data_IF_356947714816
#
_entry.id   IF_356947714816
#
_cell.length_a   1.000
_cell.length_b   1.000
_cell.length_c   1.000
_cell.angle_alpha   90.00
_cell.angle_beta   90.00
_cell.angle_gamma   90.00
#
_symmetry.space_group_name_H-M   'P 1'
#
loop_
_entity.id
_entity.type
_entity.pdbx_description
1 polymer ?
#
# COMPACT_ATOMS: atom_id res chain seq x y z
N UNK A 1 -21.29 2.93 -16.06
CA UNK A 1 -22.58 2.08 -15.13
C UNK A 1 -23.84 1.85 -15.43
N UNK A 2 -24.09 0.80 -14.67
CA UNK A 2 -25.27 0.17 -15.44
C UNK A 2 -26.62 0.79 -14.37
N UNK A 3 -27.50 1.16 -15.07
CA UNK A 3 -28.62 2.18 -14.76
C UNK A 3 -29.17 1.51 -13.38
N UNK A 4 -29.13 0.24 -13.48
CA UNK A 4 -29.89 -0.62 -12.34
C UNK A 4 -29.14 -0.11 -11.31
N UNK A 5 -27.60 -0.58 -11.32
CA UNK A 5 -27.13 0.07 -10.02
C UNK A 5 -27.13 1.45 -9.35
N UNK A 6 -27.15 2.60 -10.57
CA UNK A 6 -27.31 3.57 -9.91
C UNK A 6 -28.44 4.14 -9.43
N UNK A 7 -29.72 3.54 -9.97
CA UNK A 7 -30.84 4.14 -8.94
C UNK A 7 -31.00 3.13 -8.05
N UNK A 8 -30.51 2.05 -7.73
CA UNK A 8 -29.98 1.34 -6.40
C UNK A 8 -29.33 2.41 -5.71
N UNK A 9 -27.94 2.72 -5.92
CA UNK A 9 -27.53 3.41 -4.99
C UNK A 9 -28.04 5.07 -4.87
N UNK A 10 -29.23 5.39 -5.83
CA UNK A 10 -30.11 6.82 -5.54
C UNK A 10 -31.19 6.29 -4.53
N UNK A 11 -31.15 5.35 -4.75
CA UNK A 11 -32.68 4.68 -3.56
C UNK A 11 -31.86 4.75 -2.55
N UNK A 12 -31.07 3.92 -2.06
CA UNK A 12 -30.31 4.42 -0.69
C UNK A 12 -29.95 5.39 0.09
N UNK A 13 -29.36 6.39 -0.80
CA UNK A 13 -29.23 7.70 -0.45
C UNK A 13 -30.25 8.62 -0.40
N UNK A 14 -31.40 8.16 -0.77
CA UNK A 14 -32.73 8.65 -0.67
C UNK A 14 -33.24 8.25 0.84
N UNK A 15 -33.42 7.00 1.48
CA UNK A 15 -33.56 6.13 2.22
C UNK A 15 -32.61 6.58 2.92
N UNK A 16 -31.56 7.11 3.33
CA UNK A 16 -30.84 7.54 4.25
C UNK A 16 -29.63 6.70 4.81
N UNK A 17 -29.84 5.00 4.21
CA UNK A 17 -28.80 4.20 4.20
C UNK A 17 -27.32 4.49 3.86
N UNK A 18 -27.40 4.85 2.88
CA UNK A 18 -26.04 5.79 2.46
C UNK A 18 -25.75 6.89 2.37
N UNK A 19 -24.76 7.46 2.66
CA UNK A 19 -23.58 8.82 2.89
C UNK A 19 -23.62 9.41 2.02
N UNK A 20 -23.67 10.59 1.63
CA UNK A 20 -23.33 11.48 0.46
C UNK A 20 -21.70 11.10 0.56
N UNK A 21 -21.07 11.19 1.07
CA UNK A 21 -19.87 11.07 1.04
C UNK A 21 -19.43 9.46 0.27
N UNK A 22 -20.14 8.76 1.25
CA UNK A 22 -19.69 7.60 0.60
C UNK A 22 -20.59 7.04 -0.99
N UNK A 23 -21.46 7.68 -1.38
CA UNK A 23 -22.18 7.58 -2.72
C UNK A 23 -21.31 8.18 -3.43
N UNK A 24 -20.62 9.25 -3.40
CA UNK A 24 -19.90 10.06 -4.51
C UNK A 24 -18.43 9.37 -4.67
N UNK A 25 -17.67 8.47 -3.34
CA UNK A 25 -16.60 8.49 -3.70
C UNK A 25 -16.90 7.10 -4.42
N UNK A 26 -18.26 6.05 -3.99
CA UNK A 26 -18.74 4.56 -4.84
C UNK A 26 -19.16 4.75 -6.37
N UNK A 27 -19.11 6.27 -6.74
CA UNK A 27 -19.81 6.96 -8.43
C UNK A 27 -18.75 6.50 -8.70
N UNK A 28 -17.36 7.42 -8.07
CA UNK A 28 -16.30 7.79 -8.89
C UNK A 28 -15.32 6.28 -9.10
N UNK A 29 -15.56 5.46 -7.98
CA UNK A 29 -14.70 4.20 -8.14
C UNK A 29 -15.66 3.42 -9.18
N UNK A 30 -16.54 3.07 -9.47
CA UNK A 30 -17.59 2.61 -10.67
C UNK A 30 -17.70 3.17 -12.32
N UNK A 31 -17.09 4.60 -11.52
CA UNK A 31 -17.05 5.20 -13.27
C UNK A 31 -15.35 5.15 -13.98
N UNK A 32 -14.75 4.31 -13.25
CA UNK A 32 -13.76 4.19 -13.67
C UNK A 32 -13.77 2.56 -14.81
N UNK A 33 -13.22 3.27 -16.13
CA UNK A 33 -13.61 2.00 -17.23
C UNK A 33 -12.06 1.10 -16.72
N UNK A 34 -11.02 1.45 -16.16
CA UNK A 34 -9.74 0.89 -15.62
C UNK A 34 -9.92 -0.02 -14.50
N UNK A 35 -10.84 -0.16 -13.61
CA UNK A 35 -10.97 -1.12 -12.74
C UNK A 35 -11.32 -2.41 -12.79
N UNK A 36 -10.35 -3.30 -11.96
CA UNK A 36 -10.36 -4.37 -12.09
C UNK A 36 -11.71 -5.10 -12.11
N UNK A 37 -11.69 -6.35 -12.62
CA UNK A 37 -13.40 -7.11 -12.92
C UNK A 37 -13.48 -7.31 -11.73
N UNK A 38 -12.80 -8.24 -10.76
CA UNK A 38 -12.68 -8.60 -9.39
C UNK A 38 -13.24 -6.84 -8.02
N UNK A 39 -12.63 -5.94 -8.51
CA UNK A 39 -12.99 -5.09 -7.43
C UNK A 39 -14.47 -4.39 -8.35
N UNK A 40 -14.59 -4.33 -9.47
CA UNK A 40 -16.03 -3.55 -9.64
C UNK A 40 -16.90 -4.88 -8.99
N UNK A 41 -17.14 -6.67 -9.45
CA UNK A 41 -17.71 -7.11 -9.31
C UNK A 41 -18.11 -6.91 -7.30
N UNK A 42 -16.97 -6.88 -7.12
CA UNK A 42 -16.74 -7.00 -5.56
C UNK A 42 -17.79 -5.64 -4.90
N UNK A 43 -17.66 -4.25 -5.27
CA UNK A 43 -18.38 -3.27 -5.23
C UNK A 43 -20.38 -3.46 -5.68
N UNK A 44 -20.33 -3.94 -6.66
CA UNK A 44 -21.77 -4.53 -7.37
C UNK A 44 -22.12 -5.45 -6.15
N UNK A 45 -21.81 -6.81 -6.00
CA UNK A 45 -21.94 -7.92 -4.72
C UNK A 45 -22.66 -7.09 -3.45
N UNK A 46 -22.19 -6.07 -2.77
CA UNK A 46 -22.05 -5.41 -1.73
C UNK A 46 -23.72 -4.16 -2.02
N UNK A 47 -23.34 -4.10 -3.06
CA UNK A 47 -24.76 -2.90 -3.98
C UNK A 47 -25.98 -3.94 -3.61
N UNK A 48 -26.02 -5.08 -4.38
CA UNK A 48 -26.99 -6.23 -4.52
C UNK A 48 -27.34 -6.83 -3.55
N UNK A 49 -26.41 -6.73 -2.35
CA UNK A 49 -26.67 -6.83 -1.05
C UNK A 49 -27.56 -6.25 0.14
N UNK A 50 -26.72 -5.10 -0.20
CA UNK A 50 -27.87 -3.99 0.58
C UNK A 50 -26.86 -3.84 1.81
N UNK A 51 -25.70 -4.33 1.68
CA UNK A 51 -24.43 -3.98 2.79
C UNK A 51 -23.90 -2.46 2.27
N UNK A 52 -25.42 -1.44 3.07
CA UNK A 52 -24.72 -0.44 3.33
C UNK A 52 -23.71 0.23 3.97
N UNK A 53 -24.07 -0.52 5.39
CA UNK A 53 -23.13 -0.48 6.30
C UNK A 53 -21.62 -0.16 5.86
N UNK A 54 -21.03 -1.03 5.49
CA UNK A 54 -20.38 -1.56 4.63
C UNK A 54 -19.93 -0.87 3.43
N UNK A 55 -20.95 -0.32 2.99
CA UNK A 55 -20.18 0.59 2.03
C UNK A 55 -19.86 2.07 2.71
N UNK A 56 -20.25 2.61 3.82
CA UNK A 56 -20.73 3.46 4.22
C UNK A 56 -18.91 3.62 4.87
N UNK A 57 -18.53 2.48 5.11
CA UNK A 57 -17.57 2.11 6.20
C UNK A 57 -16.11 2.09 5.48
N UNK A 58 -16.06 1.64 3.96
CA UNK A 58 -15.53 1.22 3.17
C UNK A 58 -15.29 2.45 1.55
N UNK A 59 -16.65 3.81 1.95
CA UNK A 59 -16.14 4.73 1.12
C UNK A 59 -16.58 6.12 1.65
N UNK A 60 -16.77 6.18 2.95
CA UNK A 60 -17.12 7.29 3.31
C UNK A 60 -16.03 8.48 3.39
N UNK A 61 -15.02 8.23 2.97
CA UNK A 61 -13.71 9.20 2.72
C UNK A 61 -12.83 8.52 1.82
N UNK A 62 -11.71 9.17 1.61
CA UNK A 62 -10.46 9.07 1.33
C UNK A 62 -9.63 8.48 2.28
N UNK A 63 -8.59 7.38 2.35
CA UNK A 63 -7.49 6.58 2.93
C UNK A 63 -6.30 7.86 3.12
N UNK A 64 -6.53 8.53 4.73
CA UNK A 64 -5.42 9.75 4.34
C UNK A 64 -3.93 9.34 5.05
N UNK A 65 -3.07 9.75 4.24
CA UNK A 65 -1.75 9.81 4.38
C UNK A 65 -1.10 10.48 5.73
N UNK A 66 -1.22 10.14 6.80
CA UNK A 66 -1.13 10.64 8.31
C UNK A 66 0.49 10.83 8.22
N UNK A 67 0.99 11.34 9.00
CA UNK A 67 2.25 11.81 9.74
C UNK A 67 3.39 10.63 9.74
N UNK A 68 3.84 10.43 8.97
CA UNK A 68 4.48 9.43 8.80
C UNK A 68 3.87 7.88 7.67
N UNK A 69 3.22 7.78 7.28
CA UNK A 69 2.24 6.93 6.62
C UNK A 69 0.80 6.96 6.44
N UNK A 70 0.38 5.35 6.03
CA UNK A 70 -1.29 5.13 5.86
C UNK A 70 -1.72 4.02 6.92
N UNK A 71 -2.62 4.16 7.25
CA UNK A 71 -3.59 3.12 8.17
C UNK A 71 -4.83 2.49 7.65
N UNK A 72 -4.94 1.30 7.62
CA UNK A 72 -6.45 0.68 6.96
C UNK A 72 -6.48 -0.60 6.99
N UNK A 73 -8.03 -0.78 7.29
CA UNK A 73 -8.49 -2.43 6.99
C UNK A 73 -8.19 -2.60 5.77
N UNK A 74 -7.85 -4.14 5.55
CA UNK A 74 -7.49 -4.98 4.49
C UNK A 74 -8.36 -5.66 4.15
N UNK A 75 -8.97 -6.50 5.16
CA UNK A 75 -10.58 -7.52 5.08
C UNK A 75 -11.61 -6.79 5.71
N UNK A 76 -12.47 -6.83 4.73
CA UNK A 76 -13.90 -6.03 4.87
C UNK A 76 -14.73 -6.80 6.00
N UNK A 77 -15.80 -6.48 6.63
CA UNK A 77 -16.54 -6.95 7.87
C UNK A 77 -17.30 -7.81 6.78
N UNK A 78 -17.65 -7.49 6.07
CA UNK A 78 -18.48 -8.53 5.00
C UNK A 78 -17.45 -8.54 4.17
N UNK A 79 -17.28 -9.74 3.59
CA UNK A 79 -15.93 -10.80 2.39
C UNK A 79 -17.18 -11.10 1.36
N UNK A 80 -16.66 -10.38 0.16
CA UNK A 80 -17.54 -10.75 -1.00
C UNK A 80 -17.01 -11.47 -1.63
N UNK A 81 -17.60 -12.80 -2.19
CA UNK A 81 -16.97 -13.77 -3.31
C UNK A 81 -16.04 -13.26 -4.22
N UNK A 82 -16.04 -12.53 -4.89
CA UNK A 82 -15.37 -11.67 -5.72
C UNK A 82 -13.65 -11.05 -4.84
N UNK A 83 -13.85 -10.73 -3.56
CA UNK A 83 -12.66 -10.57 -3.02
C UNK A 83 -11.98 -12.24 -2.23
N UNK A 84 -13.32 -12.44 -2.40
CA UNK A 84 -12.66 -14.39 -1.99
C UNK A 84 -11.92 -14.80 -2.55
N UNK A 85 -12.19 -14.46 -4.28
CA UNK A 85 -11.19 -15.19 -5.28
C UNK A 85 -11.25 -16.82 -5.11
N UNK A 86 -10.01 -17.62 -5.84
CA UNK A 86 -10.09 -18.93 -5.75
C UNK A 86 -9.52 -19.56 -4.32
N UNK A 87 -9.62 -18.11 -3.18
CA UNK A 87 -8.97 -18.48 -1.94
C UNK A 87 -9.63 -19.74 -0.96
N UNK A 88 -10.49 -20.23 -1.73
CA UNK A 88 -11.53 -21.25 -0.29
C UNK A 88 -10.67 -22.04 0.09
N UNK A 89 -11.15 -22.13 1.37
CA UNK A 89 -10.72 -22.20 2.53
C UNK A 89 -9.01 -21.76 2.86
N UNK A 90 -8.33 -20.80 2.37
CA UNK A 90 -7.34 -20.21 3.31
C UNK A 90 -7.78 -19.40 4.19
N UNK A 91 -6.80 -18.90 4.86
CA UNK A 91 -6.87 -18.05 6.16
C UNK A 91 -7.06 -16.86 5.47
N UNK A 92 -6.54 -15.74 4.51
CA UNK A 92 -6.84 -14.86 3.89
C UNK A 92 -7.35 -14.80 2.69
N UNK A 93 -8.54 -13.56 2.33
CA UNK A 93 -8.96 -13.77 0.75
C UNK A 93 -7.70 -13.42 -0.44
N UNK A 94 -8.39 -13.51 -1.30
CA UNK A 94 -7.28 -13.37 -2.56
C UNK A 94 -7.32 -11.96 -2.74
N UNK A 95 -8.12 -11.42 -2.97
CA UNK A 95 -8.16 -9.47 -2.42
C UNK A 95 -8.34 -9.03 -1.47
N UNK A 96 -7.18 -8.09 -1.20
CA UNK A 96 -7.96 -6.60 -0.23
C UNK A 96 -9.27 -6.14 -0.48
N UNK A 97 -9.79 -5.67 0.30
CA UNK A 97 -11.10 -5.22 0.56
C UNK A 97 -10.87 -3.83 -0.32
N UNK A 98 -12.11 -3.64 -1.12
CA UNK A 98 -11.81 -2.32 -2.35
C UNK A 98 -13.05 -1.60 -1.82
N UNK A 99 -11.91 -0.34 -1.82
CA UNK A 99 -12.71 1.08 -0.89
C UNK A 99 -11.71 1.99 -0.82
N UNK A 100 -11.99 3.37 -1.23
CA UNK A 100 -11.75 4.55 -0.73
C UNK A 100 -10.77 5.02 1.00
N UNK A 101 -11.31 4.01 1.68
CA UNK A 101 -10.88 4.07 3.19
C UNK A 101 -10.47 3.07 3.29
N UNK A 102 -10.25 2.10 2.97
CA UNK A 102 -9.04 0.77 3.07
C UNK A 102 -7.84 0.67 2.44
N UNK A 103 -7.00 -0.04 3.42
CA UNK A 103 -6.10 -0.12 2.46
C UNK A 103 -5.92 -1.27 1.54
N UNK A 104 -5.79 -1.35 0.46
CA UNK A 104 -5.81 -2.20 -0.86
C UNK A 104 -4.58 -1.46 -2.04
N UNK A 105 -4.92 -2.29 -2.85
CA UNK A 105 -4.08 -2.20 -3.94
C UNK A 105 -3.92 -0.84 -4.74
N UNK A 106 -5.28 -0.70 -4.58
CA UNK A 106 -5.00 1.37 -5.55
C UNK A 106 -4.45 1.70 -4.17
N UNK A 107 -4.80 1.98 -2.68
CA UNK A 107 -4.29 2.81 -2.13
C UNK A 107 -2.59 2.43 -1.75
N UNK A 108 -2.34 1.57 -1.67
CA UNK A 108 -0.71 1.09 -1.92
C UNK A 108 0.40 1.81 -3.19
N UNK A 109 -0.88 1.91 -4.39
CA UNK A 109 0.12 2.41 -5.38
C UNK A 109 -0.44 3.74 -5.69
N UNK A 110 -0.78 4.21 -5.43
CA UNK A 110 -0.97 6.08 -4.70
C UNK A 110 -0.26 6.81 -3.94
N UNK A 111 0.00 5.64 -2.47
CA UNK A 111 1.05 6.01 -1.65
C UNK A 111 2.33 5.87 -2.03
N UNK A 112 3.25 4.68 -2.88
CA UNK A 112 3.98 4.54 -3.52
C UNK A 112 4.47 5.94 -4.75
N UNK A 113 3.28 6.46 -5.75
CA UNK A 113 3.45 7.35 -6.42
C UNK A 113 3.52 8.55 -5.90
N UNK A 114 2.82 9.00 -4.50
CA UNK A 114 3.49 9.99 -4.07
C UNK A 114 4.55 10.02 -3.48
N UNK A 115 5.11 8.95 -2.74
CA UNK A 115 6.50 8.90 -2.35
C UNK A 115 7.36 9.05 -3.04
N UNK A 116 7.25 8.43 -4.30
CA UNK A 116 8.27 8.52 -5.41
C UNK A 116 8.55 9.86 -6.10
N UNK A 117 7.16 10.78 -6.48
CA UNK A 117 7.20 11.63 -6.83
C UNK A 117 7.72 13.02 -5.91
N UNK A 118 7.74 12.86 -4.64
CA UNK A 118 8.35 13.34 -3.66
C UNK A 118 9.52 13.15 -3.79
N UNK A 119 10.20 12.17 -3.65
CA UNK A 119 11.58 11.95 -3.70
C UNK A 119 12.51 12.28 -4.55
N UNK A 120 11.83 11.96 -5.99
CA UNK A 120 12.13 12.45 -7.20
C UNK A 120 12.44 14.27 -7.18
N UNK A 121 11.57 14.77 -6.86
CA UNK A 121 11.41 16.78 -6.77
C UNK A 121 12.87 16.88 -5.53
N UNK A 122 12.45 16.33 -4.20
CA UNK A 122 13.46 16.35 -3.36
C UNK A 122 15.36 16.02 -3.91
N UNK A 123 15.22 15.15 -4.51
CA UNK A 123 16.79 14.71 -5.43
C UNK A 123 16.77 15.95 -6.69
N UNK A 124 16.35 16.33 -7.12
CA UNK A 124 16.07 17.23 -8.09
C UNK A 124 16.63 18.81 -7.64
N UNK A 125 16.49 19.13 -6.26
CA UNK A 125 16.29 20.03 -5.63
C UNK A 125 17.85 20.14 -4.90
N UNK A 126 18.25 18.93 -4.28
CA UNK A 126 19.45 18.51 -3.93
C UNK A 126 20.50 18.73 -4.68
N UNK A 127 20.46 18.33 -6.31
CA UNK A 127 21.25 18.62 -7.22
C UNK A 127 21.69 17.08 -7.14
N UNK A 128 21.05 15.97 -7.00
CA UNK A 128 21.22 14.33 -7.08
C UNK A 128 21.01 14.23 -8.10
N UNK A 129 21.78 13.65 -9.12
CA UNK A 129 22.13 13.16 -10.48
C UNK A 129 21.91 11.16 -10.53
N UNK A 130 21.28 10.95 -9.66
CA UNK A 130 20.97 9.38 -9.15
C UNK A 130 19.16 8.62 -9.64
N UNK A 131 19.55 7.87 -9.36
CA UNK A 131 17.85 6.63 -9.79
C UNK A 131 17.47 6.20 -8.42
N UNK A 132 16.21 7.05 -8.42
CA UNK A 132 15.26 7.39 -6.78
C UNK A 132 15.34 5.68 -6.39
N UNK A 133 16.27 5.78 -5.35
CA UNK A 133 16.26 4.09 -4.84
C UNK A 133 15.52 4.05 -3.62
N UNK A 134 15.13 2.59 -3.47
CA UNK A 134 14.11 2.57 -2.38
C UNK A 134 14.32 1.58 -1.50
N UNK A 135 14.14 1.13 -0.65
CA UNK A 135 14.35 -0.13 0.29
C UNK A 135 12.96 -0.61 1.15
N UNK A 136 12.28 -2.06 0.72
CA UNK A 136 10.88 -2.02 1.44
C UNK A 136 11.09 -3.46 2.14
N UNK A 137 10.53 -2.93 3.20
CA UNK A 137 10.10 -4.48 4.04
C UNK A 137 8.87 -4.38 4.51
N UNK A 138 8.46 -5.79 5.07
CA UNK A 138 6.90 -6.41 5.14
C UNK A 138 6.67 -6.90 6.67
N UNK A 139 5.93 -7.22 6.92
CA UNK A 139 5.57 -7.88 8.41
C UNK A 139 4.86 -9.35 7.65
N UNK A 140 4.29 -9.90 8.93
CA UNK A 140 3.70 -11.55 8.93
C UNK A 140 2.20 -10.96 8.23
N UNK A 141 1.70 -10.21 8.17
CA UNK A 141 0.21 -9.73 8.20
C UNK A 141 -0.21 -10.20 6.69
N UNK A 142 -1.98 -10.41 6.92
CA UNK A 142 -2.76 -10.42 5.45
C UNK A 142 -2.40 -9.68 4.68
N UNK A 143 -2.04 -9.98 2.87
CA UNK A 143 -1.33 -9.14 1.97
C UNK A 143 0.03 -8.22 2.80
N UNK A 144 0.65 -8.53 3.46
CA UNK A 144 2.09 -7.62 3.58
C UNK A 144 2.65 -7.65 2.80
N UNK A 145 3.34 -9.09 2.27
CA UNK A 145 3.76 -9.55 0.82
C UNK A 145 3.58 -8.99 -0.05
N UNK A 146 2.53 -8.95 -0.76
CA UNK A 146 2.02 -9.00 -1.70
C UNK A 146 2.00 -6.97 -1.72
N UNK A 147 1.55 -6.47 -0.69
CA UNK A 147 1.48 -5.18 -0.92
C UNK A 147 2.94 -4.91 -0.91
N UNK A 148 3.83 -5.36 -0.66
CA UNK A 148 5.54 -4.73 -0.30
C UNK A 148 5.87 -4.83 -2.06
N UNK A 149 5.75 -6.03 -2.89
CA UNK A 149 5.90 -6.33 -4.08
C UNK A 149 5.06 -5.35 -5.27
N UNK A 150 4.03 -5.12 -4.72
CA UNK A 150 2.95 -4.10 -5.54
C UNK A 150 3.97 -3.04 -5.51
N UNK A 151 4.14 -2.37 -4.63
CA UNK A 151 5.29 -0.86 -4.02
C UNK A 151 6.46 -0.82 -4.93
N UNK A 152 7.35 -2.28 -4.66
CA UNK A 152 8.21 -2.17 -5.62
C UNK A 152 7.87 -2.34 -6.84
N UNK A 153 7.70 -3.07 -7.80
CA UNK A 153 6.57 -3.01 -9.10
C UNK A 153 6.32 -1.11 -9.47
N UNK A 154 5.39 -1.12 -8.22
CA UNK A 154 5.19 0.70 -8.72
C UNK A 154 6.48 1.75 -9.06
N UNK A 155 7.46 1.78 -7.53
CA UNK A 155 8.73 2.10 -7.80
C UNK A 155 9.64 2.02 -9.01
N UNK A 156 9.72 0.90 -9.25
CA UNK A 156 10.37 0.33 -10.25
C UNK A 156 9.83 0.97 -11.86
N UNK A 157 8.25 0.88 -12.13
CA UNK A 157 7.35 1.05 -13.06
C UNK A 157 7.82 2.96 -13.14
N UNK A 158 8.04 3.35 -12.02
CA UNK A 158 8.20 5.26 -12.09
C UNK A 158 9.55 5.33 -12.43
N UNK A 159 10.62 4.34 -13.19
CA UNK A 159 12.24 4.77 -13.04
C UNK A 159 12.65 4.57 -12.00
N UNK A 160 12.10 4.04 -11.02
CA UNK A 160 13.09 4.09 -9.76
C UNK A 160 13.76 2.97 -9.57
N UNK A 161 14.80 2.65 -8.75
CA UNK A 161 15.82 1.04 -8.28
C UNK A 161 14.69 0.48 -6.66
N UNK A 162 14.25 0.06 -6.47
CA UNK A 162 13.70 -0.86 -6.17
C UNK A 162 14.48 -2.66 -5.13
N UNK A 163 14.67 -2.11 -3.65
CA UNK A 163 15.42 -3.66 -2.79
C UNK A 163 14.27 -3.85 -1.81
N UNK A 164 14.10 -4.75 -2.18
CA UNK A 164 13.14 -6.13 -1.30
C UNK A 164 13.87 -7.18 -0.43
N UNK A 165 13.99 -7.26 0.79
CA UNK A 165 13.82 -8.29 1.96
C UNK A 165 13.29 -9.81 1.38
N UNK A 166 13.93 -10.71 1.20
CA UNK A 166 13.32 -12.08 0.57
C UNK A 166 12.23 -12.36 1.72
N UNK A 167 12.22 -11.90 3.02
CA UNK A 167 11.18 -12.41 3.74
C UNK A 167 10.80 -11.17 4.95
N UNK A 168 9.65 -11.43 5.42
CA UNK A 168 9.43 -10.50 6.31
C UNK A 168 10.47 -9.83 7.56
N UNK A 169 10.49 -8.74 7.44
CA UNK A 169 11.77 -8.14 8.13
C UNK A 169 11.60 -6.74 9.01
N UNK A 170 12.04 -6.62 10.15
CA UNK A 170 12.28 -5.69 11.49
C UNK A 170 12.21 -4.07 11.10
N UNK A 171 11.44 -3.26 11.39
CA UNK A 171 11.45 -1.98 11.13
C UNK A 171 12.75 -1.50 10.99
N UNK A 172 13.46 -1.46 12.57
CA UNK A 172 15.14 -1.10 12.91
C UNK A 172 15.77 -1.91 11.74
N UNK A 173 16.07 -3.20 10.95
CA UNK A 173 16.39 -3.54 9.69
C UNK A 173 16.29 -2.96 8.39
N UNK A 174 15.12 -2.52 8.46
CA UNK A 174 14.79 -0.92 7.10
C UNK A 174 15.46 0.16 7.19
N UNK A 175 15.84 0.49 8.41
CA UNK A 175 16.07 1.72 9.11
C UNK A 175 17.43 1.44 8.67
N UNK A 176 17.85 0.62 9.17
CA UNK A 176 19.20 0.72 8.84
C UNK A 176 19.79 0.44 7.51
N UNK A 177 19.35 -0.93 6.81
CA UNK A 177 19.56 -0.65 5.42
C UNK A 177 19.31 0.22 4.00
N UNK A 178 18.28 1.56 4.32
CA UNK A 178 18.22 2.74 3.77
C UNK A 178 19.67 2.92 4.06
N UNK A 179 19.88 3.46 5.10
CA UNK A 179 21.40 4.24 5.07
C UNK A 179 22.81 2.79 4.70
N UNK A 180 22.47 1.95 5.25
CA UNK A 180 23.76 1.34 4.36
C UNK A 180 23.86 1.34 2.94
N UNK A 181 22.48 1.35 2.30
CA UNK A 181 21.98 0.98 0.58
C UNK A 181 22.09 2.58 -0.07
N UNK A 182 22.43 3.75 0.62
CA UNK A 182 22.38 4.86 0.09
C UNK A 182 20.74 5.24 -0.46
N UNK A 183 19.83 4.38 0.19
CA UNK A 183 18.66 4.50 -0.56
C UNK A 183 17.84 5.96 -0.16
N UNK A 184 17.25 6.49 -1.18
CA UNK A 184 16.73 7.61 -0.74
C UNK A 184 15.23 7.51 -0.13
N UNK A 185 14.70 6.64 -0.21
CA UNK A 185 13.47 6.16 0.70
C UNK A 185 13.55 4.77 1.21
N UNK A 186 12.45 4.51 2.44
CA UNK A 186 11.65 3.16 2.83
C UNK A 186 10.65 3.08 3.01
N UNK A 187 10.33 1.85 2.85
CA UNK A 187 8.45 1.55 3.28
C UNK A 187 9.12 0.19 4.09
N UNK A 188 8.04 0.34 5.10
CA UNK A 188 7.41 -0.92 5.70
C UNK A 188 6.14 -1.04 5.93
N UNK A 189 5.88 -2.27 5.32
CA UNK A 189 4.23 -2.84 5.23
C UNK A 189 3.99 -3.05 6.43
N UNK A 190 3.32 -2.91 7.38
CA UNK A 190 3.11 -2.95 8.65
C UNK A 190 2.08 -2.14 9.39
N UNK A 191 0.94 -3.05 10.15
CA UNK A 191 0.46 -2.34 11.20
C UNK A 191 0.70 -2.26 12.43
N UNK A 192 1.93 -2.72 12.86
CA UNK A 192 2.61 -2.97 13.99
C UNK A 192 1.33 -3.94 15.20
N UNK A 193 0.73 -3.41 16.18
CA UNK A 193 -0.28 -4.24 17.31
C UNK A 193 -1.66 -4.40 16.90
N UNK A 194 -2.13 -3.70 15.64
CA UNK A 194 -3.26 -3.68 15.54
C UNK A 194 -3.87 -5.06 14.80
N UNK A 195 -5.15 -5.33 14.73
CA UNK A 195 -6.05 -6.70 14.75
C UNK A 195 -5.28 -7.01 13.29
N UNK A 196 -5.32 -8.41 13.19
CA UNK A 196 -4.60 -8.97 11.56
C UNK A 196 -5.42 -8.09 10.55
N UNK A 197 -6.34 -8.16 10.43
CA UNK A 197 -7.17 -7.63 9.16
C UNK A 197 -6.74 -5.72 8.79
N UNK A 198 -6.19 -5.19 9.65
CA UNK A 198 -5.28 -3.93 9.57
C UNK A 198 -4.05 -4.43 9.00
N UNK A 199 -3.97 -3.67 8.13
CA UNK A 199 -2.15 -3.11 7.30
C UNK A 199 -1.74 -1.80 7.37
N UNK A 200 -0.66 -1.41 7.15
CA UNK A 200 0.04 -0.17 6.82
C UNK A 200 0.88 -0.23 5.78
N UNK A 201 1.42 1.47 5.66
CA UNK A 201 2.44 1.57 4.63
C UNK A 201 3.23 2.58 5.41
N UNK A 202 3.95 2.85 6.01
CA UNK A 202 5.29 3.55 6.36
C UNK A 202 6.37 3.71 5.51
N UNK A 203 6.35 5.49 5.84
CA UNK A 203 7.29 6.11 4.80
C UNK A 203 8.92 6.65 5.73
N UNK A 204 9.95 5.81 5.09
CA UNK A 204 10.91 6.26 5.52
C UNK A 204 11.81 7.14 4.83
N UNK A 205 12.76 7.86 5.34
CA UNK A 205 13.52 8.89 4.16
C UNK A 205 15.08 8.12 4.25
N UNK A 206 15.73 9.41 3.63
CA UNK A 206 17.21 9.09 3.77
C UNK A 206 18.07 8.70 4.30
N UNK A 207 18.04 9.22 6.13
CA UNK A 207 18.20 9.01 7.19
C UNK A 207 18.08 7.74 7.94
N UNK A 208 17.25 6.98 7.37
CA UNK A 208 16.33 5.95 8.07
C UNK A 208 15.45 6.03 8.99
N UNK A 209 15.21 7.44 8.95
CA UNK A 209 14.20 8.07 10.36
C UNK A 209 13.15 7.80 9.09
N UNK A 210 11.66 7.73 10.08
CA UNK A 210 9.71 7.79 9.99
C UNK A 210 10.15 9.19 9.20
N UNK A 211 9.35 9.30 8.23
CA UNK A 211 9.06 10.75 7.41
C UNK A 211 8.53 11.68 8.17
N UNK A 212 8.57 12.53 8.45
CA UNK A 212 8.27 13.97 9.51
C UNK A 212 8.55 15.21 8.80
N UNK A 213 8.05 16.05 9.23
CA UNK A 213 7.77 17.60 8.58
C UNK A 213 9.39 18.20 8.57
N UNK A 214 9.57 18.79 7.11
CA UNK A 214 8.51 19.12 6.23
C UNK A 214 8.22 18.05 5.78
N UNK A 215 9.03 16.76 5.18
CA UNK A 215 8.76 15.72 4.07
C UNK A 215 7.64 15.10 4.24
N UNK A 216 6.57 15.24 5.24
CA UNK A 216 5.71 14.52 5.68
C UNK A 216 4.29 15.03 4.89
N UNK A 217 4.56 16.50 4.93
CA UNK A 217 3.61 17.25 4.50
C UNK A 217 3.64 17.23 3.62
N UNK A 218 4.69 17.28 1.80
CA UNK A 218 5.31 17.47 1.01
C UNK A 218 4.43 16.24 0.20
N UNK A 219 4.67 14.94 0.78
CA UNK A 219 4.39 13.63 0.67
C UNK A 219 2.57 13.45 0.84
N UNK A 220 2.33 13.53 1.46
CA UNK A 220 0.54 13.92 2.15
C UNK A 220 -0.44 14.88 1.25
N UNK A 221 0.37 16.11 0.77
CA UNK A 221 0.10 17.05 -0.79
C UNK A 221 0.13 16.53 -1.59
N UNK A 222 0.81 16.17 -2.08
CA UNK A 222 1.13 14.74 -3.12
C UNK A 222 -0.20 13.87 -3.38
N UNK A 223 0.27 13.07 -2.59
CA UNK A 223 -1.42 12.07 -2.08
C UNK A 223 -2.32 12.64 -2.21
N UNK A 224 -2.51 13.94 -1.77
CA UNK A 224 -4.34 14.23 -2.05
C UNK A 224 -4.44 14.83 -3.32
N UNK A 225 -3.94 15.19 -3.87
CA UNK A 225 -3.73 15.63 -5.18
C UNK A 225 -4.08 14.48 -6.65
N UNK A 226 -3.37 12.95 -5.99
CA UNK A 226 -3.50 12.00 -7.24
C UNK A 226 -5.10 11.70 -6.86
N UNK A 227 -5.77 11.58 -7.80
CA UNK A 227 -7.33 10.77 -7.50
C UNK A 227 -6.91 9.01 -8.31
N UNK A 228 -8.21 8.31 -8.10
CA UNK A 228 -8.36 6.98 -8.58
C UNK A 228 -7.72 6.88 -10.11
N UNK A 229 -8.51 8.11 -10.83
CA UNK A 229 -7.67 8.13 -11.79
C UNK A 229 -6.56 7.97 -12.46
N UNK A 230 -5.37 8.58 -11.78
CA UNK A 230 -4.43 8.69 -11.89
C UNK A 230 -3.80 6.94 -11.92
N UNK A 231 -4.07 6.53 -10.49
CA UNK A 231 -3.44 5.50 -9.84
C UNK A 231 -3.95 4.10 -10.88
N UNK A 232 -5.10 4.07 -11.26
CA UNK A 232 -5.45 3.18 -12.52
C UNK A 232 -4.72 2.55 -13.54
N UNK A 233 -3.87 3.36 -14.58
CA UNK A 233 -3.36 3.02 -15.17
C UNK A 233 -2.35 1.92 -14.60
N UNK A 234 -1.66 2.52 -13.92
CA UNK A 234 -0.38 1.76 -13.14
C UNK A 234 -0.67 0.77 -12.40
N UNK A 235 -1.59 0.95 -11.72
CA UNK A 235 -2.02 -0.39 -11.26
C UNK A 235 -2.69 -1.68 -11.96
N UNK A 236 -2.93 -0.94 -13.10
CA UNK A 236 -3.58 -2.04 -13.80
C UNK A 236 -2.38 -2.52 -14.71
N UNK A 237 -1.07 -2.10 -15.06
CA UNK A 237 0.18 -2.61 -15.70
C UNK A 237 0.80 -3.52 -14.46
N UNK A 238 1.24 -3.16 -13.43
CA UNK A 238 1.34 -3.68 -12.37
C UNK A 238 0.79 -5.02 -11.99
N UNK A 239 -0.68 -5.03 -11.81
CA UNK A 239 -1.43 -6.05 -11.38
C UNK A 239 -1.69 -7.13 -12.65
N UNK A 240 -0.80 -6.73 -13.96
CA UNK A 240 -1.14 -7.56 -15.07
C UNK A 240 -0.03 -7.95 -15.36
N UNK A 241 1.34 -7.44 -14.85
CA UNK A 241 2.77 -8.55 -14.16
C UNK A 241 2.58 -9.62 -13.25
N UNK A 242 2.70 -10.93 -13.83
CA UNK A 242 3.18 -11.77 -12.64
C UNK A 242 4.48 -11.52 -11.78
N UNK A 243 3.73 -11.16 -10.52
CA UNK A 243 4.90 -10.60 -9.49
C UNK A 243 6.05 -11.78 -9.24
N UNK A 244 5.53 -12.96 -9.38
CA UNK A 244 6.67 -14.04 -9.41
C UNK A 244 7.40 -13.90 -10.17
N UNK A 245 7.37 -13.11 -11.80
CA UNK A 245 7.92 -13.47 -12.86
C UNK A 245 9.39 -13.37 -12.41
N UNK A 246 10.35 -13.94 -12.24
CA UNK A 246 11.53 -13.89 -12.07
C UNK A 246 12.53 -13.24 -13.20
N UNK A 247 12.36 -12.62 -14.23
CA UNK A 247 12.89 -11.71 -14.83
C UNK A 247 12.69 -10.30 -14.72
N UNK A 248 11.15 -10.03 -14.35
CA UNK A 248 11.39 -8.37 -13.87
C UNK A 248 11.94 -8.39 -12.58
N UNK A 249 11.91 -9.52 -11.50
CA UNK A 249 12.54 -9.07 -10.29
C UNK A 249 14.33 -8.75 -10.60
N UNK A 250 14.91 -9.70 -11.57
CA UNK A 250 16.33 -9.64 -11.78
C UNK A 250 16.82 -8.13 -12.37
N UNK A 251 15.74 -7.66 -13.13
CA UNK A 251 15.99 -6.03 -13.94
C UNK A 251 15.24 -5.46 -13.42
N UNK A 252 14.73 -5.24 -12.22
CA UNK A 252 13.85 -4.34 -11.82
C UNK A 252 14.14 -3.71 -10.36
N UNK A 253 14.20 -5.00 -9.26
CA UNK A 253 13.89 -5.08 -8.27
C UNK A 253 15.44 -6.03 -7.46
N UNK A 254 15.84 -5.86 -6.48
CA UNK A 254 17.38 -6.22 -6.40
C UNK A 254 16.86 -6.98 -4.64
N UNK A 255 16.84 -9.00 -4.79
CA UNK A 255 16.49 -8.96 -3.39
C UNK A 255 18.00 -8.31 -2.71
N UNK A 256 17.57 -8.52 -0.97
CA UNK A 256 18.50 -8.36 -0.41
C UNK A 256 18.82 -9.47 0.90
N UNK A 257 19.62 -10.47 0.64
CA UNK A 257 20.44 -11.31 0.90
C UNK A 257 21.33 -11.51 1.98
N UNK A 258 21.81 -10.33 2.07
CA UNK A 258 23.21 -10.15 3.10
C UNK A 258 22.80 -9.66 4.03
N UNK A 259 21.71 -8.75 4.27
CA UNK A 259 21.26 -7.60 5.37
C UNK A 259 21.34 -8.47 6.53
N UNK A 260 21.00 -9.61 6.66
CA UNK A 260 20.63 -9.96 8.06
C UNK A 260 21.94 -10.25 8.89
N UNK A 261 23.15 -10.70 8.44
CA UNK A 261 24.16 -11.07 8.87
C UNK A 261 25.29 -9.48 9.31
N UNK A 262 24.87 -8.85 8.75
CA UNK A 262 25.56 -7.23 8.51
C UNK A 262 24.42 -6.75 9.44
N UNK A 263 23.40 -6.99 10.19
CA UNK A 263 22.76 -6.31 10.95
C UNK A 263 22.84 -6.75 12.39
N UNK A 264 23.14 -8.73 12.17
CA UNK A 264 23.39 -8.99 13.46
C UNK A 264 24.64 -8.69 13.99
N UNK A 265 25.74 -8.67 13.17
CA UNK A 265 27.08 -8.08 13.38
C UNK A 265 27.55 -6.87 13.70
N UNK A 266 26.54 -6.01 13.80
CA UNK A 266 26.18 -4.62 14.28
C UNK A 266 25.57 -4.74 16.06
N UNK A 267 24.78 -5.36 16.15
CA UNK A 267 23.86 -5.34 17.39
C UNK A 267 24.41 -6.40 17.96
N UNK A 268 25.19 -7.72 17.88
CA UNK A 268 25.50 -8.27 18.98
C UNK A 268 26.49 -8.12 19.73
N UNK A 269 27.63 -6.97 19.73
CA UNK A 269 28.38 -6.11 20.66
C UNK A 269 27.59 -5.73 21.99
N UNK A 270 26.10 -5.31 21.34
CA UNK A 270 25.61 -4.35 22.41
C UNK A 270 24.45 -5.34 23.08
N UNK A 271 24.09 -6.41 22.96
CA UNK A 271 23.63 -7.63 23.73
C UNK A 271 24.65 -8.42 24.75
N UNK A 272 25.65 -8.48 23.90
CA UNK A 272 26.64 -9.59 24.86
C UNK A 272 27.52 -8.74 26.36
N UNK A 273 27.40 -7.14 26.55
CA UNK A 273 27.60 -6.36 27.46
C UNK A 273 26.51 -6.51 28.64
N UNK A 274 25.64 -6.12 28.22
CA UNK A 274 24.00 -6.36 28.97
C UNK A 274 23.84 -8.34 29.57
N UNK A 275 24.28 -9.17 28.66
CA UNK A 275 24.19 -10.35 29.68
C UNK A 275 25.11 -10.98 30.52
N UNK A 276 26.59 -9.91 30.50
CA UNK A 276 27.75 -10.28 31.55
C UNK A 276 27.75 -9.81 32.56
N UNK A 277 26.77 -8.81 32.84
CA UNK A 277 26.48 -7.60 33.94
C UNK A 277 25.16 -8.70 34.88
N UNK A 278 24.52 -9.44 34.49
CA UNK A 278 23.29 -10.22 35.27
C UNK A 278 23.22 -11.50 35.71
#
# INVERSE_FOLDING_TARGET
>A
MDEALTQTIDKALADGELMDAAANNLRSWLSTERLSDWASRSIEQLINAGEWTEINDRFHKNLAFGTGGIRGRTIGRVLTDAERGESKGKSSPEHAAVGSNTLNDYTVVRATMALHGYISTWMASEGVLDVPRIVIAHDVRHFSRHFCELAASTWSGLGGYAMVFDGPRSTPQLSFTVRLRYAHAGIVITASHNPPHDNGFKAYFVDGAQVVPPHAGAIVDRYSKLTLQDTVPLAKNILGVDLCDREFWVQSVQPLLDIEKRFMAMTEPLVSEKVSEA
#
